data_IF_978817364205
#
_entry.id   IF_978817364205
#
_cell.length_a   1.000
_cell.length_b   1.000
_cell.length_c   1.000
_cell.angle_alpha   90.00
_cell.angle_beta   90.00
_cell.angle_gamma   90.00
#
_symmetry.space_group_name_H-M   'P 1'
#
loop_
_entity.id
_entity.type
_entity.pdbx_description
1 polymer ?
#
# COMPACT_ATOMS: atom_id res chain seq x y z
N UNK A 1 -25.25 42.88 45.18
CA UNK A 1 -25.02 42.61 43.52
C UNK A 1 -23.92 42.33 42.75
N UNK A 2 -22.44 42.87 43.20
CA UNK A 2 -21.17 42.34 42.79
C UNK A 2 -20.85 40.64 42.35
N UNK A 3 -21.29 39.81 43.53
CA UNK A 3 -21.11 38.83 43.19
C UNK A 3 -22.14 37.75 42.11
N UNK A 4 -23.36 37.92 41.85
CA UNK A 4 -23.47 37.41 40.44
C UNK A 4 -23.56 37.99 39.49
N UNK A 5 -22.54 38.69 39.08
CA UNK A 5 -22.22 38.56 37.98
C UNK A 5 -20.43 38.40 37.78
N UNK A 6 -19.49 37.93 38.98
CA UNK A 6 -18.86 37.33 38.83
C UNK A 6 -18.98 35.60 38.45
N UNK A 7 -20.10 35.15 39.24
CA UNK A 7 -20.53 33.58 39.16
C UNK A 7 -21.76 33.57 37.58
N UNK A 8 -21.73 34.57 36.82
CA UNK A 8 -21.95 34.38 35.27
C UNK A 8 -21.17 34.83 34.60
N UNK A 9 -19.99 35.41 34.67
CA UNK A 9 -19.18 35.39 33.74
C UNK A 9 -18.07 34.01 34.08
N UNK A 10 -17.62 33.57 35.78
CA UNK A 10 -16.71 32.54 35.59
C UNK A 10 -17.59 30.74 34.80
N UNK A 11 -19.40 31.02 34.76
CA UNK A 11 -20.07 30.11 33.58
C UNK A 11 -19.88 30.14 32.12
N UNK A 12 -19.99 31.46 31.65
CA UNK A 12 -19.70 31.66 30.24
C UNK A 12 -18.21 31.01 30.04
N UNK A 13 -17.19 31.40 30.72
CA UNK A 13 -15.81 30.92 30.47
C UNK A 13 -15.84 29.53 31.01
N UNK A 14 -16.17 29.36 31.28
CA UNK A 14 -16.42 27.32 31.32
C UNK A 14 -17.48 27.17 30.19
N UNK A 15 -18.60 27.09 29.74
CA UNK A 15 -18.52 26.98 28.31
C UNK A 15 -18.11 27.29 27.39
N UNK A 16 -17.84 28.38 27.33
CA UNK A 16 -16.59 28.72 26.19
C UNK A 16 -15.26 28.31 25.93
N UNK A 17 -15.25 27.64 27.06
CA UNK A 17 -13.39 26.24 27.07
C UNK A 17 -14.44 24.68 27.00
N UNK A 18 -15.80 24.79 26.72
CA UNK A 18 -15.88 23.70 26.51
C UNK A 18 -16.41 23.16 25.03
N UNK A 19 -16.39 24.41 23.94
CA UNK A 19 -16.33 24.31 22.63
C UNK A 19 -14.82 24.71 22.08
N UNK A 20 -14.11 23.10 22.79
CA UNK A 20 -13.02 22.47 22.35
C UNK A 20 -13.78 21.53 21.23
N UNK A 21 -13.79 22.32 20.02
CA UNK A 21 -14.04 21.47 18.63
C UNK A 21 -13.23 20.29 18.20
N UNK A 22 -13.42 19.04 18.80
CA UNK A 22 -12.96 18.24 18.73
C UNK A 22 -12.46 18.39 17.50
N UNK A 23 -11.00 18.52 17.18
CA UNK A 23 -10.46 18.18 15.81
C UNK A 23 -11.12 16.89 15.23
N UNK A 24 -11.88 16.52 13.96
CA UNK A 24 -12.39 15.45 13.59
C UNK A 24 -11.24 15.02 13.56
N UNK A 25 -11.25 13.75 13.90
CA UNK A 25 -9.94 12.36 13.74
C UNK A 25 -9.71 12.44 11.96
N UNK A 26 -8.78 12.81 11.10
CA UNK A 26 -8.35 12.36 10.03
C UNK A 26 -8.84 11.33 9.41
N UNK A 27 -9.12 10.50 7.91
CA UNK A 27 -8.77 9.33 7.69
C UNK A 27 -7.62 8.82 7.21
N UNK A 28 -6.61 7.75 7.74
CA UNK A 28 -5.63 7.39 7.26
C UNK A 28 -5.04 6.69 6.31
N UNK A 29 -4.45 6.73 5.25
CA UNK A 29 -4.95 5.82 4.10
C UNK A 29 -2.86 5.85 3.76
N UNK A 30 -2.39 4.90 3.95
CA UNK A 30 -0.87 4.10 3.63
C UNK A 30 -1.13 3.49 2.45
N UNK A 31 -0.11 3.95 1.10
CA UNK A 31 -0.45 3.45 -0.20
C UNK A 31 1.22 3.29 -0.06
N UNK A 32 1.31 1.53 0.04
CA UNK A 32 2.47 1.27 0.33
C UNK A 32 3.36 0.54 -1.02
N UNK A 33 4.19 0.49 -1.55
CA UNK A 33 4.76 -0.53 -3.03
C UNK A 33 5.53 -1.12 -2.70
N UNK A 34 5.63 -2.32 -3.34
CA UNK A 34 6.59 -3.47 -3.25
C UNK A 34 7.79 -3.42 -4.10
N UNK A 35 8.87 -2.93 -3.46
CA UNK A 35 10.19 -3.03 -4.27
C UNK A 35 10.67 -2.46 -5.24
N UNK A 36 9.87 -0.87 -4.93
CA UNK A 36 10.28 0.55 -5.32
C UNK A 36 11.28 0.90 -5.24
N UNK A 37 12.57 1.47 -5.74
CA UNK A 37 13.43 2.33 -5.88
C UNK A 37 13.37 3.85 -5.36
N UNK A 38 14.69 4.18 -4.71
CA UNK A 38 14.00 5.69 -4.48
C UNK A 38 14.19 6.54 -5.43
N UNK A 39 14.51 6.26 -6.84
CA UNK A 39 14.75 7.13 -7.96
C UNK A 39 13.69 6.52 -9.04
N UNK A 40 12.95 5.79 -8.81
CA UNK A 40 11.71 5.02 -9.79
C UNK A 40 10.80 5.87 -9.79
N UNK A 41 10.99 7.25 -9.26
CA UNK A 41 9.44 8.24 -9.41
C UNK A 41 9.34 9.25 -10.33
N UNK A 42 9.16 10.11 -10.82
CA UNK A 42 9.30 11.51 -11.48
C UNK A 42 9.56 12.61 -10.69
N UNK A 43 8.78 12.19 -9.21
CA UNK A 43 9.13 13.66 -8.10
C UNK A 43 10.67 14.21 -7.93
N UNK A 44 10.10 15.03 -8.27
CA UNK A 44 11.86 16.13 -7.94
C UNK A 44 12.35 16.36 -6.52
N UNK A 45 11.21 16.58 -5.76
CA UNK A 45 12.03 16.51 -4.64
C UNK A 45 11.67 15.55 -3.61
N UNK A 46 11.13 14.64 -3.65
CA UNK A 46 11.06 13.60 -3.50
C UNK A 46 12.37 12.60 -3.47
N UNK A 47 12.84 12.72 -4.66
CA UNK A 47 14.19 11.94 -5.27
C UNK A 47 15.52 13.19 -5.36
N UNK A 48 15.31 14.22 -4.70
CA UNK A 48 16.18 14.94 -4.38
C UNK A 48 17.75 15.28 -5.98
N UNK A 49 16.27 15.34 -7.05
CA UNK A 49 16.88 15.73 -8.20
C UNK A 49 17.81 14.16 -8.56
N UNK A 50 17.76 12.76 -8.51
CA UNK A 50 18.22 12.09 -8.86
C UNK A 50 17.34 11.27 -9.75
N UNK A 51 15.94 11.51 -9.78
CA UNK A 51 15.35 10.55 -11.07
C UNK A 51 15.69 10.64 -12.36
N UNK A 52 15.53 9.36 -12.99
CA UNK A 52 16.50 8.97 -13.99
C UNK A 52 15.55 10.00 -15.17
N UNK A 53 14.42 9.98 -15.21
CA UNK A 53 13.37 10.75 -16.20
C UNK A 53 12.73 9.51 -17.12
N UNK A 54 13.11 8.33 -16.38
CA UNK A 54 12.71 7.17 -17.13
C UNK A 54 11.29 6.83 -16.51
N UNK A 55 10.80 7.35 -15.65
CA UNK A 55 9.80 6.85 -15.10
C UNK A 55 8.33 8.24 -14.88
N UNK A 56 7.52 7.81 -15.13
CA UNK A 56 6.37 9.07 -15.08
C UNK A 56 5.34 8.66 -14.12
N UNK A 57 5.24 8.75 -13.66
CA UNK A 57 4.37 8.73 -11.83
C UNK A 57 3.82 10.20 -11.95
N UNK A 58 2.41 10.72 -12.80
CA UNK A 58 2.15 11.95 -12.41
C UNK A 58 1.33 12.04 -11.05
N UNK A 59 0.86 10.90 -10.70
CA UNK A 59 0.05 11.35 -9.21
C UNK A 59 0.55 11.30 -8.12
N UNK A 60 2.21 10.57 -7.98
CA UNK A 60 2.98 10.42 -7.08
C UNK A 60 3.72 12.30 -7.09
N UNK A 61 3.68 12.48 -8.39
CA UNK A 61 4.13 14.42 -8.12
C UNK A 61 3.13 15.08 -7.85
N UNK A 62 2.04 14.82 -7.89
CA UNK A 62 0.94 15.65 -7.50
C UNK A 62 0.97 15.74 -5.72
N UNK A 63 0.82 14.61 -5.00
CA UNK A 63 0.92 14.46 -3.85
C UNK A 63 2.00 15.10 -3.09
N UNK A 64 3.77 14.90 -3.58
CA UNK A 64 4.35 15.37 -3.55
C UNK A 64 4.67 17.01 -3.42
N UNK A 65 4.11 17.48 -4.21
CA UNK A 65 3.82 18.83 -4.43
C UNK A 65 2.72 19.53 -3.26
N UNK A 66 1.86 18.67 -3.30
CA UNK A 66 0.93 19.56 -2.15
C UNK A 66 1.29 18.81 -0.75
N UNK A 67 2.09 17.96 -0.59
CA UNK A 67 2.73 17.57 1.01
C UNK A 67 4.05 17.86 1.53
N UNK A 68 4.91 16.62 2.17
CA UNK A 68 5.75 16.71 2.28
C UNK A 68 6.31 15.49 2.07
N UNK A 69 7.77 15.71 1.60
CA UNK A 69 8.66 14.68 1.02
C UNK A 69 9.66 14.80 2.02
N UNK A 70 9.66 13.18 2.86
CA UNK A 70 10.78 12.55 3.45
C UNK A 70 12.02 12.62 3.01
N UNK A 71 13.38 13.00 3.04
CA UNK A 71 14.68 12.80 2.67
C UNK A 71 15.09 12.01 3.28
N UNK A 72 15.29 11.73 4.18
CA UNK A 72 15.68 11.00 5.31
C UNK A 72 14.98 9.76 5.85
N UNK A 73 13.96 9.32 5.32
CA UNK A 73 13.07 8.44 5.86
C UNK A 73 13.32 6.83 5.45
N UNK A 74 13.59 6.22 6.76
CA UNK A 74 14.62 4.52 5.75
C UNK A 74 13.60 2.87 6.56
N UNK A 75 13.04 2.38 5.44
CA UNK A 75 12.44 0.83 6.03
C UNK A 75 13.76 0.06 5.94
N UNK A 76 13.37 -1.18 6.66
CA UNK A 76 13.98 -2.32 6.32
C UNK A 76 14.25 -2.97 5.64
N UNK A 77 15.66 -3.26 5.31
CA UNK A 77 16.30 -3.96 3.83
C UNK A 77 15.04 -4.73 3.11
N UNK A 78 14.06 -5.17 3.34
CA UNK A 78 13.27 -6.22 2.92
C UNK A 78 11.55 -6.00 2.94
N UNK A 79 10.92 -6.56 2.14
CA UNK A 79 10.17 -6.52 2.41
C UNK A 79 8.71 -6.77 3.64
N UNK A 80 9.24 -8.21 4.28
CA UNK A 80 8.28 -8.72 5.33
C UNK A 80 9.07 -7.46 7.01
N UNK A 81 10.37 -7.78 7.10
CA UNK A 81 10.55 -6.74 8.18
C UNK A 81 9.92 -5.60 8.35
N UNK A 82 9.76 -4.79 6.80
CA UNK A 82 9.32 -3.44 6.74
C UNK A 82 7.50 -3.61 7.46
N UNK A 83 7.26 -4.75 6.92
CA UNK A 83 5.50 -4.43 6.94
C UNK A 83 4.69 -4.96 8.36
N UNK A 84 5.97 -5.37 9.20
CA UNK A 84 6.33 -5.87 10.15
C UNK A 84 6.56 -4.95 11.39
N UNK A 85 7.34 -4.09 10.80
CA UNK A 85 7.91 -2.81 11.59
C UNK A 85 6.87 -1.40 11.68
N UNK A 86 6.36 -1.80 10.65
CA UNK A 86 4.81 -0.61 10.39
C UNK A 86 3.76 -1.26 11.02
N UNK A 87 3.49 -2.51 10.98
CA UNK A 87 1.95 -2.90 11.95
C UNK A 87 2.45 -3.13 13.07
N UNK A 88 3.40 -3.32 13.63
CA UNK A 88 4.09 -3.22 15.47
C UNK A 88 4.35 -2.09 15.68
N UNK A 89 4.77 -1.06 15.33
CA UNK A 89 5.67 0.11 15.47
C UNK A 89 7.29 -0.49 16.35
N UNK A 90 7.31 -1.93 15.91
CA UNK A 90 8.31 -2.45 16.83
C UNK A 90 9.85 -2.53 15.27
N UNK A 91 10.66 -2.20 16.06
CA UNK A 91 11.95 -2.81 15.46
C UNK A 91 12.31 -4.20 14.89
N UNK A 92 12.39 -5.05 13.58
CA UNK A 92 12.20 -6.35 13.51
C UNK A 92 12.78 -7.08 14.40
N UNK A 93 14.22 -6.75 14.71
CA UNK A 93 15.41 -7.45 15.69
C UNK A 93 15.22 -7.26 17.33
N UNK A 94 13.62 -6.70 17.62
CA UNK A 94 13.52 -7.22 19.32
C UNK A 94 13.00 -8.53 19.78
N UNK A 95 13.74 -8.91 20.22
CA UNK A 95 13.40 -10.39 21.35
C UNK A 95 12.23 -10.83 20.37
N UNK A 96 11.25 -10.34 20.79
CA UNK A 96 9.81 -10.99 20.43
C UNK A 96 9.00 -11.04 19.39
N UNK A 97 9.86 -10.23 18.60
CA UNK A 97 8.78 -10.13 17.23
C UNK A 97 9.62 -9.51 15.85
N UNK A 98 10.96 -11.07 16.41
CA UNK A 98 11.30 -10.85 14.85
C UNK A 98 10.96 -11.50 13.86
N UNK A 99 10.02 -10.74 12.90
CA UNK A 99 10.02 -11.17 11.83
C UNK A 99 11.11 -10.81 10.83
N UNK A 100 12.47 -11.68 10.52
CA UNK A 100 12.78 -11.69 9.30
C UNK A 100 12.71 -13.37 8.47
N UNK A 101 11.91 -12.42 7.44
CA UNK A 101 11.76 -13.03 6.75
C UNK A 101 12.51 -12.96 5.82
N UNK A 102 13.64 -13.40 5.86
CA UNK A 102 15.08 -13.36 5.10
C UNK A 102 14.98 -15.12 4.39
N UNK A 103 13.62 -15.65 3.18
CA UNK A 103 13.93 -16.96 3.86
C UNK A 103 14.25 -17.74 4.40
N UNK A 104 13.15 -19.06 4.85
CA UNK A 104 13.93 -19.92 5.94
C UNK A 104 14.97 -19.74 5.61
N UNK A 105 15.67 -19.72 6.42
CA UNK A 105 16.97 -20.29 6.85
C UNK A 105 17.56 -21.81 6.19
N UNK A 106 16.42 -22.67 6.20
CA UNK A 106 16.38 -24.38 5.88
C UNK A 106 15.91 -24.37 3.91
N UNK A 107 15.35 -22.85 3.52
CA UNK A 107 15.46 -23.04 2.41
C UNK A 107 16.85 -22.67 1.54
N UNK A 108 17.65 -21.88 1.84
CA UNK A 108 19.11 -21.08 1.47
C UNK A 108 19.95 -22.15 1.86
N UNK A 109 19.80 -23.58 1.10
CA UNK A 109 20.91 -24.27 1.32
C UNK A 109 21.69 -23.60 0.00
N UNK A 110 22.19 -22.33 0.06
CA UNK A 110 23.43 -21.91 -0.86
C UNK A 110 24.74 -22.90 0.38
N UNK A 111 25.07 -23.31 -0.75
CA UNK A 111 26.59 -23.45 -0.07
C UNK A 111 27.62 -22.23 0.86
N UNK A 112 27.78 -22.08 1.56
CA UNK A 112 27.82 -20.92 2.31
C UNK A 112 27.49 -21.48 3.53
N UNK A 113 28.54 -20.69 4.59
CA UNK A 113 28.43 -20.75 6.12
C UNK A 113 27.11 -21.89 6.97
N UNK A 114 27.43 -22.99 7.42
CA UNK A 114 26.44 -23.99 8.15
C UNK A 114 26.08 -22.72 9.34
N UNK A 115 24.71 -23.72 9.80
CA UNK A 115 24.63 -22.99 11.35
C UNK A 115 25.98 -23.05 12.22
N UNK A 116 26.73 -24.89 11.85
CA UNK A 116 27.69 -23.99 12.77
C UNK A 116 29.02 -23.40 12.53
N UNK A 117 28.88 -22.89 10.98
CA UNK A 117 30.03 -22.31 10.85
C UNK A 117 30.08 -20.87 11.29
N UNK A 118 28.77 -20.52 11.96
CA UNK A 118 28.73 -18.92 12.09
C UNK A 118 29.22 -19.01 13.13
N UNK A 119 29.81 -17.55 13.29
CA UNK A 119 30.26 -16.84 14.30
C UNK A 119 29.43 -16.49 15.11
N UNK A 120 28.32 -16.21 14.84
CA UNK A 120 27.27 -15.52 15.46
C UNK A 120 25.59 -15.96 15.35
N UNK A 121 25.03 -16.39 16.28
CA UNK A 121 23.60 -16.69 16.53
C UNK A 121 22.71 -15.45 16.39
N UNK A 122 21.91 -15.61 15.47
CA UNK A 122 20.99 -14.54 15.37
C UNK A 122 19.83 -14.67 15.97
N UNK A 123 19.02 -13.51 15.97
CA UNK A 123 17.56 -13.74 16.95
C UNK A 123 16.93 -15.10 16.12
N UNK A 124 16.04 -15.65 17.28
CA UNK A 124 15.02 -16.58 16.64
C UNK A 124 13.67 -15.64 15.66
N UNK A 125 13.72 -16.43 14.62
CA UNK A 125 13.19 -15.65 13.31
C UNK A 125 11.25 -16.41 13.67
N UNK A 126 10.61 -15.69 12.98
CA UNK A 126 9.08 -15.66 12.91
C UNK A 126 8.79 -15.13 11.44
N UNK A 127 7.82 -16.24 10.56
CA UNK A 127 7.30 -15.26 9.62
C UNK A 127 5.92 -14.48 9.79
N UNK A 128 5.20 -14.76 11.05
CA UNK A 128 4.13 -13.53 11.24
C UNK A 128 4.94 -12.64 12.43
N UNK A 129 3.99 -11.36 12.41
CA UNK A 129 3.92 -10.99 13.29
C UNK A 129 3.27 -11.59 14.60
N UNK A 130 3.51 -11.76 15.86
CA UNK A 130 2.69 -12.64 16.57
C UNK A 130 1.20 -12.05 17.03
N UNK A 131 0.96 -12.94 17.08
CA UNK A 131 -1.30 -12.59 17.50
C UNK A 131 -1.25 -11.74 18.58
N UNK A 132 -0.06 -11.61 19.92
CA UNK A 132 -0.04 -11.16 21.12
C UNK A 132 0.29 -9.65 20.61
N UNK A 133 1.13 -9.35 19.55
CA UNK A 133 1.24 -7.96 19.62
C UNK A 133 0.34 -7.07 18.99
N UNK A 134 0.63 -5.69 19.64
CA UNK A 134 -0.36 -5.03 19.44
C UNK A 134 -0.35 -4.24 18.07
N UNK A 135 -0.99 -4.29 17.38
CA UNK A 135 -0.75 -3.72 15.81
C UNK A 135 -1.21 -2.21 15.58
N UNK A 136 -1.07 -1.52 14.93
CA UNK A 136 -1.85 -0.51 14.17
C UNK A 136 -3.04 -0.17 13.82
N UNK A 137 -3.37 -1.33 13.56
CA UNK A 137 -4.84 -1.36 13.29
C UNK A 137 -5.63 -1.78 14.88
N UNK A 138 -4.99 -2.18 15.23
CA UNK A 138 -5.94 -2.63 16.61
C UNK A 138 -5.85 -1.41 17.22
N UNK A 139 -5.10 -0.31 17.66
CA UNK A 139 -4.67 0.72 18.18
C UNK A 139 -5.82 1.43 17.89
N UNK A 140 -5.86 1.90 16.50
CA UNK A 140 -6.88 2.64 15.47
C UNK A 140 -7.92 2.09 15.99
N UNK A 141 -8.36 0.79 15.64
CA UNK A 141 -9.92 0.27 16.06
C UNK A 141 -10.21 0.75 17.41
N UNK A 142 -9.64 0.84 18.29
CA UNK A 142 -9.43 0.96 19.72
C UNK A 142 -10.47 2.32 19.98
N UNK A 143 -9.37 3.41 19.16
CA UNK A 143 -9.82 4.90 19.05
C UNK A 143 -11.18 4.92 18.16
N UNK A 144 -11.85 3.71 17.93
CA UNK A 144 -12.77 4.75 16.78
C UNK A 144 -12.95 4.50 15.28
N UNK A 145 -12.15 3.80 14.70
CA UNK A 145 -11.28 4.13 13.45
C UNK A 145 -12.29 2.68 12.99
N UNK A 146 -12.64 3.07 11.52
CA UNK A 146 -13.00 1.73 11.04
C UNK A 146 -11.50 1.05 10.06
N UNK A 147 -11.45 -0.06 10.03
CA UNK A 147 -10.02 -0.38 9.36
C UNK A 147 -9.98 -1.44 8.18
N UNK A 148 -8.83 -0.96 7.67
CA UNK A 148 -9.28 -2.12 6.06
C UNK A 148 -8.08 -2.48 5.68
N UNK A 149 -7.83 -3.53 5.22
CA UNK A 149 -6.23 -3.81 4.49
C UNK A 149 -7.00 -4.50 2.81
N UNK A 150 -5.99 -3.70 2.07
CA UNK A 150 -5.75 -4.51 0.72
C UNK A 150 -4.66 -4.57 0.14
N UNK A 151 -4.70 -5.81 -0.73
CA UNK A 151 -3.07 -6.21 -1.35
C UNK A 151 -2.39 -7.07 -0.25
N UNK A 152 -0.92 -6.68 -0.70
CA UNK A 152 0.31 -7.57 -0.16
C UNK A 152 0.40 -7.56 1.72
N UNK A 153 -0.03 -8.57 2.54
CA UNK A 153 0.22 -8.20 4.12
C UNK A 153 1.06 -9.17 4.04
N UNK A 154 1.66 -10.10 3.71
CA UNK A 154 3.15 -10.94 4.15
C UNK A 154 3.52 -11.48 5.30
N UNK A 155 2.81 -10.82 5.96
CA UNK A 155 3.34 -10.87 7.55
C UNK A 155 2.39 -11.36 8.67
N UNK A 156 1.60 -12.59 8.24
CA UNK A 156 0.09 -13.46 8.83
C UNK A 156 -0.50 -14.40 7.97
N UNK A 157 -0.96 -15.69 8.75
CA UNK A 157 -1.67 -16.36 8.06
C UNK A 157 -0.50 -17.74 7.55
N UNK A 158 1.06 -17.55 7.88
CA UNK A 158 1.69 -18.45 7.82
C UNK A 158 1.43 -20.09 8.91
N UNK A 159 0.54 -20.72 8.86
CA UNK A 159 0.19 -22.12 9.41
C UNK A 159 -0.78 -21.92 10.42
N UNK A 160 -1.53 -20.39 10.45
CA UNK A 160 -2.52 -19.98 11.45
C UNK A 160 -2.85 -19.16 10.91
N UNK A 161 -4.82 -18.81 11.13
CA UNK A 161 -5.41 -17.63 11.04
C UNK A 161 -5.06 -16.74 12.06
N UNK A 162 -4.80 -16.70 13.08
CA UNK A 162 -4.81 -16.08 14.63
C UNK A 162 -3.58 -14.65 14.10
N UNK A 163 -2.94 -15.05 12.98
CA UNK A 163 -2.41 -13.90 12.47
C UNK A 163 -2.55 -13.16 11.15
N UNK A 164 -3.95 -13.54 10.72
CA UNK A 164 -4.18 -13.18 9.32
C UNK A 164 -4.89 -11.56 9.71
N UNK A 165 -5.10 -10.33 8.69
CA UNK A 165 -5.35 -9.10 8.72
C UNK A 165 -6.66 -9.14 9.90
N UNK A 166 -7.62 -9.51 9.57
CA UNK A 166 -8.72 -9.82 10.45
C UNK A 166 -8.57 -10.17 11.89
N UNK A 167 -7.73 -11.11 12.14
CA UNK A 167 -7.59 -11.14 13.53
C UNK A 167 -6.22 -10.31 14.04
N UNK A 168 -6.21 -9.39 13.39
CA UNK A 168 -5.22 -8.41 13.78
C UNK A 168 -5.61 -7.40 13.73
N UNK A 169 -7.06 -6.71 13.85
CA UNK A 169 -7.51 -5.31 14.06
C UNK A 169 -8.03 -4.92 12.47
N UNK A 170 -7.78 -5.84 11.29
CA UNK A 170 -8.61 -5.04 10.51
C UNK A 170 -10.16 -5.39 10.08
N UNK A 171 -11.34 -4.74 9.94
CA UNK A 171 -12.59 -4.61 9.54
C UNK A 171 -12.68 -5.42 8.22
N UNK A 172 -12.00 -4.89 6.85
CA UNK A 172 -12.15 -5.37 5.90
C UNK A 172 -10.71 -5.95 5.93
N UNK A 173 -10.71 -7.85 5.23
CA UNK A 173 -9.64 -8.00 4.40
C UNK A 173 -9.76 -8.25 3.36
N UNK A 174 -8.51 -7.77 2.03
CA UNK A 174 -9.16 -7.88 0.30
C UNK A 174 -7.80 -8.48 -0.14
N UNK A 175 -7.59 -9.41 -0.52
CA UNK A 175 -6.34 -10.39 -0.34
C UNK A 175 -4.72 -10.49 0.32
N UNK A 176 -5.30 -9.86 1.73
CA UNK A 176 -4.03 -9.88 2.33
C UNK A 176 -3.85 -11.36 3.20
N UNK A 177 -3.23 -11.73 2.91
CA UNK A 177 -2.50 -13.24 4.11
C UNK A 177 -0.96 -13.57 3.75
N UNK A 178 -0.59 -14.55 4.06
CA UNK A 178 0.72 -15.11 3.58
C UNK A 178 1.99 -14.64 2.65
N UNK A 179 1.49 -14.86 1.47
CA UNK A 179 2.00 -14.93 0.80
C UNK A 179 2.63 -13.73 0.42
N UNK A 180 3.96 -13.56 -0.16
CA UNK A 180 4.66 -12.15 -0.15
C UNK A 180 4.77 -11.72 -1.93
N UNK A 181 4.11 -12.36 -2.90
CA UNK A 181 4.13 -11.74 -4.07
C UNK A 181 3.29 -12.81 -4.98
N UNK A 182 2.99 -12.57 -6.13
CA UNK A 182 2.24 -12.98 -7.25
C UNK A 182 2.90 -14.04 -8.37
N UNK A 183 2.69 -15.21 -9.03
CA UNK A 183 3.32 -15.72 -9.87
C UNK A 183 2.87 -15.29 -11.06
N UNK A 184 2.14 -14.72 -11.66
CA UNK A 184 1.77 -13.44 -12.42
C UNK A 184 0.86 -11.99 -12.24
N UNK A 185 1.14 -11.50 -12.65
CA UNK A 185 0.62 -9.58 -12.65
C UNK A 185 -1.05 -10.06 -13.31
N UNK A 186 -1.28 -10.89 -13.86
CA UNK A 186 -2.64 -11.01 -14.67
C UNK A 186 -3.45 -11.61 -14.30
N UNK A 187 -4.80 -12.15 -14.37
CA UNK A 187 -5.79 -12.77 -13.79
C UNK A 187 -5.90 -14.45 -14.83
N UNK A 188 -6.22 -15.33 -14.39
CA UNK A 188 -6.74 -16.21 -15.52
C UNK A 188 -7.85 -16.98 -14.78
N UNK A 189 -8.42 -17.65 -15.91
CA UNK A 189 -9.55 -18.49 -15.83
C UNK A 189 -9.20 -19.90 -15.17
N UNK A 190 -9.43 -20.69 -13.80
CA UNK A 190 -9.41 -21.55 -13.29
C UNK A 190 -10.48 -21.96 -13.04
N UNK A 191 -11.06 -23.20 -13.03
CA UNK A 191 -12.29 -24.30 -13.13
C UNK A 191 -13.33 -22.97 -13.61
N UNK A 192 -13.60 -22.74 -14.74
CA UNK A 192 -14.45 -21.55 -14.81
C UNK A 192 -14.40 -20.14 -14.39
N UNK A 193 -13.57 -20.13 -13.33
CA UNK A 193 -13.89 -18.80 -12.59
C UNK A 193 -12.37 -17.98 -13.08
N UNK A 194 -12.38 -16.40 -13.25
CA UNK A 194 -11.63 -15.60 -13.01
C UNK A 194 -10.64 -15.46 -11.80
N UNK A 195 -9.40 -15.45 -11.74
CA UNK A 195 -8.64 -15.42 -10.44
C UNK A 195 -7.19 -14.85 -10.74
N UNK A 196 -7.01 -14.45 -9.39
CA UNK A 196 -5.53 -14.15 -9.39
C UNK A 196 -4.66 -15.02 -8.62
N UNK A 197 -3.97 -15.89 -9.02
CA UNK A 197 -3.32 -17.59 -8.95
C UNK A 197 -2.75 -16.95 -7.54
N UNK A 198 -2.82 -17.58 -6.55
CA UNK A 198 -2.35 -17.23 -4.69
C UNK A 198 -2.70 -15.56 -4.23
N UNK A 199 -3.50 -14.95 -4.57
CA UNK A 199 -3.85 -14.06 -4.53
C UNK A 199 -4.90 -13.91 -3.61
N UNK A 200 -6.02 -14.76 -4.05
CA UNK A 200 -7.44 -14.42 -4.24
C UNK A 200 -7.88 -14.82 -2.76
N UNK A 201 -7.20 -14.92 -1.81
CA UNK A 201 -7.70 -15.22 -0.11
C UNK A 201 -8.43 -14.07 0.05
N UNK A 202 -9.73 -13.91 0.72
CA UNK A 202 -10.07 -12.60 0.59
C UNK A 202 -10.36 -12.28 -0.53
N UNK A 203 -11.72 -12.25 -0.83
CA UNK A 203 -12.57 -11.76 -1.77
C UNK A 203 -11.59 -10.87 -3.23
N UNK A 204 -10.55 -10.96 -2.94
CA UNK A 204 -9.90 -10.17 -4.10
C UNK A 204 -9.71 -10.76 -5.40
N UNK A 205 -10.40 -12.34 -5.87
CA UNK A 205 -10.63 -12.80 -7.22
C UNK A 205 -11.80 -12.27 -7.56
N UNK A 206 -13.03 -11.51 -6.87
CA UNK A 206 -13.92 -10.64 -7.30
C UNK A 206 -13.36 -9.64 -8.76
N UNK A 207 -12.50 -9.30 -8.62
CA UNK A 207 -11.95 -8.41 -9.21
C UNK A 207 -11.25 -8.80 -10.49
N UNK A 208 -11.21 -10.35 -10.50
CA UNK A 208 -10.33 -10.71 -11.38
C UNK A 208 -11.04 -11.21 -12.97
N UNK A 209 -12.22 -10.62 -13.10
CA UNK A 209 -12.83 -10.49 -14.45
C UNK A 209 -12.29 -9.40 -15.82
N UNK A 210 -12.02 -9.96 -17.10
CA UNK A 210 -11.58 -9.49 -17.66
C UNK A 210 -12.17 -7.88 -18.09
N UNK A 211 -11.41 -6.78 -18.60
CA UNK A 211 -11.43 -5.95 -19.12
C UNK A 211 -12.65 -5.61 -19.96
N UNK A 212 -14.14 -5.07 -19.23
CA UNK A 212 -15.04 -4.65 -20.00
C UNK A 212 -14.98 -3.09 -21.37
N UNK A 213 -16.19 -3.36 -21.99
CA UNK A 213 -16.15 -2.15 -22.93
C UNK A 213 -16.29 -0.43 -22.26
N UNK A 214 -17.21 -0.92 -20.76
CA UNK A 214 -17.74 -0.16 -20.15
C UNK A 214 -16.69 0.59 -18.70
N UNK A 215 -15.56 -0.32 -18.78
CA UNK A 215 -14.75 -0.17 -17.74
C UNK A 215 -13.19 0.45 -18.42
N UNK A 216 -13.04 -0.35 -19.69
CA UNK A 216 -11.84 0.16 -20.66
C UNK A 216 -12.40 1.43 -20.95
N UNK A 217 -13.54 2.14 -21.27
CA UNK A 217 -14.08 3.89 -21.36
C UNK A 217 -13.90 4.68 -20.06
N UNK A 218 -14.39 4.20 -19.25
CA UNK A 218 -14.21 4.68 -17.74
C UNK A 218 -12.78 4.95 -17.49
N UNK A 219 -12.06 4.23 -17.25
CA UNK A 219 -10.56 4.45 -17.24
C UNK A 219 -10.01 5.08 -18.43
N UNK A 220 -10.00 5.02 -19.45
CA UNK A 220 -9.61 5.48 -20.41
C UNK A 220 -8.76 4.62 -21.09
N UNK A 221 -8.28 3.34 -20.79
CA UNK A 221 -7.32 2.26 -21.01
C UNK A 221 -7.86 2.06 -22.81
N UNK A 222 -7.35 1.69 -23.46
CA UNK A 222 -6.98 1.53 -25.19
C UNK A 222 -8.43 0.31 -25.46
N UNK A 223 -9.47 0.43 -26.09
CA UNK A 223 -9.80 -0.51 -26.58
C UNK A 223 -9.06 -2.08 -26.58
N UNK A 224 -8.25 -2.18 -27.14
CA UNK A 224 -7.34 -2.92 -27.39
C UNK A 224 -7.21 -3.95 -25.94
N UNK A 225 -7.77 -3.60 -24.95
CA UNK A 225 -7.52 -4.56 -23.66
C UNK A 225 -8.75 -4.64 -23.63
N UNK A 226 -10.16 -4.66 -23.99
CA UNK A 226 -11.36 -5.42 -24.05
C UNK A 226 -11.15 -7.31 -24.00
N UNK A 227 -11.38 -7.92 -22.96
CA UNK A 227 -11.62 -9.30 -23.10
C UNK A 227 -10.09 -9.99 -22.51
N UNK A 228 -8.96 -8.78 -22.56
CA UNK A 228 -7.63 -9.53 -21.96
C UNK A 228 -8.15 -9.69 -20.08
N UNK A 229 -7.53 -10.51 -19.97
CA UNK A 229 -6.92 -10.38 -18.07
C UNK A 229 -6.72 -9.53 -18.10
N UNK A 230 -7.74 -9.39 -16.80
CA UNK A 230 -7.45 -8.00 -15.68
C UNK A 230 -6.05 -7.75 -15.24
N UNK A 231 -5.63 -6.75 -15.10
CA UNK A 231 -3.95 -6.69 -14.26
C UNK A 231 -3.94 -6.56 -13.21
N UNK A 232 -3.32 -6.70 -12.21
CA UNK A 232 -2.80 -6.79 -10.74
C UNK A 232 -3.34 -5.55 -9.99
N UNK A 233 -2.77 -4.47 -11.03
CA UNK A 233 -3.01 -2.59 -10.32
C UNK A 233 -4.28 -2.15 -10.63
N UNK A 234 -5.32 -2.80 -11.85
CA UNK A 234 -6.59 -2.35 -12.13
C UNK A 234 -7.34 -2.97 -11.17
N UNK A 235 -7.07 -4.35 -10.49
CA UNK A 235 -8.28 -5.02 -9.91
C UNK A 235 -8.02 -4.60 -8.30
N UNK A 236 -6.29 -4.06 -7.98
CA UNK A 236 -6.33 -3.59 -6.43
C UNK A 236 -7.01 -2.45 -6.62
N UNK A 237 -6.69 -1.30 -7.60
CA UNK A 237 -7.74 -0.04 -7.63
C UNK A 237 -9.07 -0.29 -7.47
N UNK A 238 -10.34 -1.30 -8.17
CA UNK A 238 -11.15 -1.66 -8.19
C UNK A 238 -11.52 -2.45 -6.36
N UNK A 239 -10.73 -2.60 -5.67
CA UNK A 239 -11.09 -3.11 -4.24
C UNK A 239 -10.87 -1.81 -3.45
N UNK A 240 -9.81 -1.22 -3.73
CA UNK A 240 -10.02 0.21 -2.83
C UNK A 240 -10.66 1.25 -3.18
N UNK A 241 -11.21 1.45 -4.44
CA UNK A 241 -12.64 2.17 -4.73
C UNK A 241 -13.91 1.87 -4.04
N UNK A 242 -14.02 0.38 -4.16
CA UNK A 242 -15.25 -0.10 -3.02
C UNK A 242 -14.66 -0.13 -2.05
N UNK A 243 -13.49 0.04 -1.30
CA UNK A 243 -13.93 0.00 -0.08
C UNK A 243 -13.67 1.36 0.62
N UNK A 244 -12.96 2.41 -0.34
CA UNK A 244 -13.42 4.01 0.27
C UNK A 244 -14.73 4.49 0.09
N UNK A 245 -15.65 3.85 -0.95
CA UNK A 245 -16.64 4.17 -0.71
C UNK A 245 -17.87 3.72 0.67
N UNK A 246 -17.29 2.24 0.58
CA UNK A 246 -17.78 1.43 2.16
C UNK A 246 -17.70 2.35 2.58
N UNK A 247 -16.62 2.59 3.13
CA UNK A 247 -16.04 2.99 4.74
C UNK A 247 -16.08 4.86 4.34
N UNK A 248 -16.20 5.76 3.40
CA UNK A 248 -16.61 6.92 3.99
C UNK A 248 -18.23 6.83 4.49
N UNK A 249 -18.89 6.16 3.80
CA UNK A 249 -20.48 5.83 4.03
C UNK A 249 -20.67 5.39 5.72
N UNK A 250 -19.80 5.55 6.60
CA UNK A 250 -20.13 4.99 7.89
C UNK A 250 -19.77 6.41 8.69
N UNK A 251 -19.53 7.17 8.19
CA UNK A 251 -19.54 8.85 9.01
C UNK A 251 -18.24 8.51 10.07
N UNK A 252 -17.23 7.64 10.04
CA UNK A 252 -16.41 7.29 11.43
C UNK A 252 -15.32 7.54 10.32
N UNK A 253 -13.81 8.15 11.02
CA UNK A 253 -12.46 7.76 10.47
C UNK A 253 -12.28 6.37 10.43
N UNK A 254 -11.35 5.90 8.95
CA UNK A 254 -10.88 5.10 8.87
C UNK A 254 -9.25 5.33 8.45
N UNK A 255 -8.54 3.80 8.68
CA UNK A 255 -7.46 3.41 8.09
C UNK A 255 -7.59 2.63 7.39
N UNK A 256 -7.06 2.66 6.23
CA UNK A 256 -6.32 2.12 4.97
C UNK A 256 -5.23 1.55 4.70
N UNK A 257 -4.56 0.17 5.09
CA UNK A 257 -3.71 -0.21 4.21
C UNK A 257 -3.64 -0.70 3.05
N UNK A 258 -3.31 -0.18 1.78
CA UNK A 258 -3.33 -0.57 0.37
C UNK A 258 -2.16 -0.48 0.29
N UNK A 259 -1.94 -2.12 0.15
CA UNK A 259 -0.53 -2.50 0.15
C UNK A 259 -0.22 -3.51 -1.62
N UNK A 260 0.34 -2.39 -2.13
CA UNK A 260 0.29 -2.91 -3.86
C UNK A 260 1.42 -4.30 -4.09
N UNK A 261 1.06 -5.17 -4.62
CA UNK A 261 2.10 -6.03 -5.15
C UNK A 261 3.08 -5.63 -6.13
N UNK A 262 2.74 -4.81 -6.69
CA UNK A 262 3.49 -3.84 -7.47
C UNK A 262 4.64 -3.18 -6.70
N UNK A 263 6.00 -3.57 -7.11
CA UNK A 263 6.59 -3.57 -8.62
C UNK A 263 7.48 -4.75 -8.34
N UNK A 264 7.44 -5.54 -7.55
CA UNK A 264 8.02 -6.71 -6.59
C UNK A 264 7.45 -7.82 -8.24
N UNK A 265 8.61 -8.72 -8.73
CA UNK A 265 9.04 -9.87 -9.42
C UNK A 265 7.86 -10.30 -9.57
N UNK A 266 6.82 -11.23 -11.02
CA UNK A 266 7.40 -10.83 -12.33
C UNK A 266 6.66 -9.68 -11.87
N UNK A 267 7.91 -8.89 -12.92
CA UNK A 267 7.70 -7.40 -13.93
C UNK A 267 7.10 -7.91 -14.95
N UNK A 268 5.38 -7.50 -14.80
CA UNK A 268 4.45 -7.66 -16.14
C UNK A 268 3.59 -6.08 -15.69
N UNK A 269 3.73 -5.52 -16.67
CA UNK A 269 3.17 -4.24 -17.05
C UNK A 269 1.87 -4.47 -17.84
N UNK A 270 0.73 -3.73 -17.75
CA UNK A 270 -0.72 -4.11 -18.48
C UNK A 270 0.04 -3.74 -19.91
N UNK A 271 -0.16 -4.01 -21.50
CA UNK A 271 0.58 -4.49 -22.85
C UNK A 271 0.59 -2.92 -22.84
N UNK A 272 -0.54 -1.98 -22.88
CA UNK A 272 -0.47 -0.53 -23.71
C UNK A 272 0.15 0.35 -22.69
N UNK A 273 0.33 0.44 -21.50
CA UNK A 273 1.66 0.79 -20.62
C UNK A 273 3.39 0.72 -21.05
N UNK A 274 3.49 -0.76 -21.24
CA UNK A 274 4.60 -0.99 -21.30
C UNK A 274 4.70 -0.64 -23.18
N UNK A 275 4.06 -0.77 -23.97
CA UNK A 275 4.12 0.11 -25.47
C UNK A 275 4.62 1.78 -25.24
N UNK A 276 3.76 1.99 -24.63
CA UNK A 276 3.45 3.84 -24.44
C UNK A 276 5.16 3.69 -23.79
N UNK A 277 5.51 3.46 -22.58
CA UNK A 277 6.99 3.16 -22.24
C UNK A 277 8.19 3.01 -23.03
N UNK A 278 8.02 2.22 -23.89
CA UNK A 278 8.69 1.34 -25.10
C UNK A 278 9.35 2.67 -26.06
N UNK A 279 8.41 3.13 -26.61
CA UNK A 279 7.95 4.20 -27.50
C UNK A 279 8.65 5.47 -26.75
N UNK A 280 8.18 5.85 -25.53
CA UNK A 280 8.68 7.27 -24.89
C UNK A 280 10.29 7.16 -24.91
N UNK A 281 10.66 5.64 -24.25
CA UNK A 281 12.18 5.47 -24.20
C UNK A 281 13.23 5.52 -25.16
N UNK A 282 12.67 5.35 -26.51
CA UNK A 282 13.34 4.59 -27.38
C UNK A 282 14.19 3.31 -27.10
N UNK A 283 13.09 2.46 -26.66
CA UNK A 283 14.17 1.46 -25.61
C UNK A 283 14.20 -0.04 -26.24
N UNK A 284 15.34 0.02 -26.52
CA UNK A 284 16.47 -1.22 -26.83
C UNK A 284 16.17 -2.09 -26.01
N UNK A 285 15.65 -1.69 -24.81
CA UNK A 285 15.52 -2.56 -23.69
C UNK A 285 14.35 -2.48 -22.87
N UNK A 286 13.63 -3.94 -23.34
CA UNK A 286 12.20 -4.01 -23.20
C UNK A 286 12.11 -4.54 -21.82
N UNK A 287 13.13 -5.10 -20.94
CA UNK A 287 12.57 -4.99 -18.96
C UNK A 287 12.93 -3.78 -18.41
N UNK A 288 13.06 -2.54 -19.44
CA UNK A 288 13.32 -1.05 -18.81
C UNK A 288 11.83 -0.21 -19.01
N UNK A 289 11.14 -0.53 -19.99
CA UNK A 289 9.73 -0.25 -20.97
C UNK A 289 9.25 -0.74 -19.97
N UNK A 290 9.13 -1.93 -19.48
CA UNK A 290 8.25 -3.03 -18.49
C UNK A 290 7.97 -2.69 -17.63
N UNK A 291 9.34 -2.68 -16.95
CA UNK A 291 9.34 -1.62 -15.36
C UNK A 291 8.31 0.07 -15.57
N UNK A 292 8.84 0.34 -16.85
CA UNK A 292 8.16 1.76 -16.68
C UNK A 292 7.12 1.73 -16.37
N UNK A 293 6.19 0.66 -17.24
CA UNK A 293 4.66 0.51 -17.90
C UNK A 293 4.03 0.37 -16.30
N UNK A 294 4.88 -0.94 -15.74
CA UNK A 294 4.67 -1.18 -14.06
C UNK A 294 4.53 -0.13 -13.24
N UNK A 295 5.16 0.83 -13.49
CA UNK A 295 5.51 1.84 -12.29
C UNK A 295 4.42 3.00 -12.86
N UNK A 296 4.04 3.28 -14.05
CA UNK A 296 2.66 3.73 -14.54
C UNK A 296 1.61 3.23 -13.77
N UNK A 297 1.31 2.09 -14.22
CA UNK A 297 0.18 1.17 -13.31
C UNK A 297 -0.13 1.46 -12.12
N UNK A 298 0.99 1.37 -11.30
CA UNK A 298 1.23 1.51 -9.98
C UNK A 298 0.28 3.18 -9.49
N UNK A 299 0.98 4.15 -10.15
CA UNK A 299 0.77 5.43 -10.29
C UNK A 299 -0.77 5.98 -10.35
N UNK A 300 -1.05 5.12 -11.55
CA UNK A 300 -2.47 5.31 -11.90
C UNK A 300 -3.72 4.46 -11.05
N UNK A 301 -3.24 3.61 -10.23
CA UNK A 301 -4.04 3.40 -8.46
C UNK A 301 -3.82 4.42 -7.73
N UNK A 302 -2.52 5.13 -7.51
CA UNK A 302 -2.73 6.67 -6.73
C UNK A 302 -3.52 7.16 -7.37
N UNK A 303 -3.79 7.83 -8.79
CA UNK A 303 -4.31 9.00 -9.20
C UNK A 303 -6.08 8.05 -9.41
N UNK A 304 -6.64 6.89 -9.22
CA UNK A 304 -8.13 6.72 -8.84
C UNK A 304 -8.13 6.82 -6.92
N UNK A 305 -7.28 6.64 -6.54
CA UNK A 305 -7.16 7.19 -4.97
C UNK A 305 -7.87 8.34 -4.40
N UNK A 306 -7.21 9.04 -5.36
CA UNK A 306 -6.92 10.36 -5.16
C UNK A 306 -8.55 11.41 -5.80
N UNK A 307 -8.86 10.63 -7.15
CA UNK A 307 -10.39 10.52 -7.66
C UNK A 307 -11.12 9.88 -6.43
N UNK A 308 -11.09 9.06 -5.73
CA UNK A 308 -11.85 8.46 -4.73
C UNK A 308 -12.22 9.16 -3.62
N UNK A 309 -11.10 9.88 -3.18
CA UNK A 309 -11.54 11.10 -1.80
C UNK A 309 -11.96 12.14 -2.08
N UNK A 310 -11.85 12.53 -3.27
CA UNK A 310 -12.71 13.37 -4.35
C UNK A 310 -14.16 13.52 -4.58
N UNK A 311 -14.58 12.15 -4.53
CA UNK A 311 -16.24 11.26 -4.96
C UNK A 311 -16.18 10.11 -4.75
N UNK A 312 -15.97 9.86 -3.31
CA UNK A 312 -16.02 8.86 -2.85
C UNK A 312 -17.39 7.73 -3.15
N UNK A 313 -18.80 8.33 -3.41
CA UNK A 313 -19.53 7.17 -3.94
C UNK A 313 -19.77 7.15 -5.66
N UNK A 314 -18.81 7.87 -6.29
CA UNK A 314 -18.66 7.76 -7.56
C UNK A 314 -19.42 8.72 -8.40
N UNK A 315 -20.66 9.36 -7.90
CA UNK A 315 -22.01 9.98 -8.45
C UNK A 315 -21.33 11.24 -9.91
N UNK A 316 -20.17 11.88 -9.58
CA UNK A 316 -19.76 13.07 -9.84
C UNK A 316 -20.24 14.50 -9.08
N UNK A 317 -20.76 14.22 -7.74
CA UNK A 317 -20.84 15.15 -6.85
C UNK A 317 -20.16 15.15 -6.10
N UNK A 318 -19.20 16.11 -5.61
CA UNK A 318 -17.92 16.33 -4.92
C UNK A 318 -18.23 17.01 -3.35
N UNK A 319 -19.67 16.99 -3.12
CA UNK A 319 -20.33 17.61 -1.88
C UNK A 319 -19.81 16.71 -0.15
N UNK A 320 -19.68 15.61 -1.00
CA UNK A 320 -19.93 14.10 -0.11
C UNK A 320 -17.84 14.32 -0.02
N UNK A 321 -17.09 14.44 -0.48
CA UNK A 321 -15.75 14.56 -0.67
C UNK A 321 -14.31 14.86 0.88
N UNK A 322 -14.02 13.68 1.25
CA UNK A 322 -13.02 13.13 1.98
C UNK A 322 -12.23 13.87 1.94
N UNK A 323 -11.63 14.87 0.59
CA UNK A 323 -10.22 14.81 0.41
C UNK A 323 -9.14 15.87 1.95
N UNK A 324 -10.24 16.78 2.32
CA UNK A 324 -9.55 17.56 3.44
C UNK A 324 -9.48 17.14 4.36
N UNK A 325 -10.29 15.87 5.08
CA UNK A 325 -9.51 15.47 5.91
C UNK A 325 -9.13 13.38 6.00
N UNK A 326 -8.62 13.82 5.23
CA UNK A 326 -7.96 12.34 4.71
C UNK A 326 -6.32 12.69 4.40
N UNK A 327 -5.46 11.83 5.26
CA UNK A 327 -3.86 11.87 4.97
C UNK A 327 -3.42 10.71 4.74
N UNK A 328 -2.68 10.98 3.65
CA UNK A 328 -2.24 9.98 2.66
C UNK A 328 -0.79 9.93 2.69
N UNK A 329 -0.14 8.54 3.49
CA UNK A 329 1.03 8.03 3.18
C UNK A 329 1.41 7.33 2.11
N UNK A 330 2.81 7.91 1.50
CA UNK A 330 3.28 7.03 0.20
C UNK A 330 4.20 6.70 0.62
N UNK A 331 4.47 5.33 0.60
CA UNK A 331 6.32 4.41 0.59
C UNK A 331 6.34 3.51 0.33
N UNK A 332 7.93 3.28 -0.34
CA UNK A 332 7.73 1.88 -0.58
C UNK A 332 8.15 0.86 0.52
N UNK A 333 8.14 -0.43 0.86
CA UNK A 333 8.69 -1.26 1.92
C UNK A 333 9.93 -1.41 2.04
N UNK A 334 10.79 -1.37 0.43
CA UNK A 334 12.34 -1.01 0.87
C UNK A 334 12.84 -0.58 -0.21
N UNK A 335 14.30 -0.81 -1.30
CA UNK A 335 14.86 0.02 -1.84
C UNK A 335 14.19 -1.07 -2.89
N UNK A 336 14.41 -0.64 -4.50
CA UNK A 336 14.44 -1.10 -5.63
C UNK A 336 15.02 -2.66 -5.90
N UNK A 337 14.57 -3.24 -6.16
CA UNK A 337 15.50 -4.46 -6.73
C UNK A 337 15.90 -4.49 -8.41
N UNK A 338 15.15 -3.85 -9.41
CA UNK A 338 15.20 -3.51 -10.31
C UNK A 338 15.67 -2.27 -10.94
N UNK A 339 17.03 -2.34 -10.97
CA UNK A 339 17.80 -1.05 -11.18
C UNK A 339 18.69 0.04 -9.86
N UNK A 340 19.05 1.02 -10.27
CA UNK A 340 19.53 1.33 -8.63
C UNK A 340 18.83 2.34 -7.94
N UNK A 341 19.30 2.62 -6.87
CA UNK A 341 18.76 3.75 -5.67
C UNK A 341 19.24 4.90 -5.67
N UNK A 342 20.05 5.23 -6.71
CA UNK A 342 20.92 6.29 -6.44
C UNK A 342 20.55 7.93 -5.78
N UNK A 343 21.12 8.26 -4.80
CA UNK A 343 22.31 8.72 -4.56
C UNK A 343 22.44 7.40 -3.32
N UNK A 344 21.49 6.70 -3.07
CA UNK A 344 21.43 5.67 -1.97
C UNK A 344 22.52 4.32 -2.10
N UNK A 345 22.84 3.73 -1.36
CA UNK A 345 23.94 2.47 -1.68
C UNK A 345 22.59 1.23 -1.56
N UNK A 346 23.20 0.08 -2.24
CA UNK A 346 22.64 -0.82 -2.39
C UNK A 346 21.36 -1.16 -3.14
N UNK A 347 20.87 -2.10 -3.02
CA UNK A 347 19.27 -2.34 -3.43
C UNK A 347 18.56 -3.41 -2.31
N UNK A 348 17.65 -3.62 -2.45
CA UNK A 348 16.70 -4.80 -1.52
C UNK A 348 17.90 -5.66 -1.22
#
# INVERSE_FOLDING_TARGET
MKNINFLFQLSLCIFSCCLIYGKKQPNLIVYMIDDLGWNQISAKQATMGTHTGSFITPNIEKIANQGLSFTYAYTQPNCAPSRAAMLSGQYPARINNSVYIVGNLNRNKKPGITKEEANFTGPKQSEDVASSAITIAEALKKNGYNTAHIGKYHVGGHGTDKTMPENQGFDINIGGYSQGHQPTCFSKKINDSWQFARLGQGDFDRFAKPYTEAYVEQYGIPKSQIGKPKHVCDALADAMEETVDTLSAKNKPFYLQLHAYAVHGPVQSRPDLKEAAHKRLDAKNSRRANLAGFISGMDAVLGRLLDSIEDPNGDGDKADSIAKDTLIIFTSDNGGTHGDNLPLRGVK
#
